data_IF_559872468225
#
_entry.id   IF_559872468225
#
_cell.length_a   1.000
_cell.length_b   1.000
_cell.length_c   1.000
_cell.angle_alpha   90.00
_cell.angle_beta   90.00
_cell.angle_gamma   90.00
#
_symmetry.space_group_name_H-M   'P 1'
#
loop_
_entity.id
_entity.type
_entity.pdbx_description
1 polymer ?
#
# COMPACT_ATOMS: atom_id res chain seq x y z
N UNK A 1 1.87 -9.78 -16.56
CA UNK A 1 0.62 -8.46 -15.78
C UNK A 1 0.89 -7.47 -15.76
N UNK A 2 -0.18 -6.29 -16.01
CA UNK A 2 -0.22 -4.36 -15.61
C UNK A 2 0.13 -4.18 -14.19
N UNK A 3 -0.29 -5.08 -13.26
CA UNK A 3 0.00 -4.67 -12.01
C UNK A 3 1.89 -5.06 -11.56
N UNK A 4 2.55 -6.06 -12.10
CA UNK A 4 3.88 -6.48 -12.00
C UNK A 4 4.58 -5.16 -12.41
N UNK A 5 4.53 -4.90 -13.68
CA UNK A 5 5.57 -4.05 -14.05
C UNK A 5 4.83 -2.64 -13.58
N UNK A 6 4.16 -2.44 -13.18
CA UNK A 6 3.96 -1.08 -12.24
C UNK A 6 4.36 -1.46 -11.05
N UNK A 7 4.21 -2.47 -10.12
CA UNK A 7 5.10 -2.72 -9.03
C UNK A 7 6.64 -2.08 -9.44
N UNK A 8 7.15 -3.04 -10.38
CA UNK A 8 8.86 -2.68 -10.99
C UNK A 8 8.93 -1.36 -10.64
N UNK A 9 8.06 -0.64 -11.84
CA UNK A 9 8.26 0.64 -11.92
C UNK A 9 8.10 1.62 -10.70
N UNK A 10 7.27 1.06 -9.64
CA UNK A 10 7.14 1.97 -8.51
C UNK A 10 8.47 2.29 -7.79
N UNK A 11 8.93 0.80 -7.51
CA UNK A 11 10.23 0.45 -6.83
C UNK A 11 11.36 0.92 -7.52
N UNK A 12 11.47 0.93 -8.71
CA UNK A 12 12.42 1.54 -9.28
C UNK A 12 12.48 3.12 -9.17
N UNK A 13 11.37 3.79 -9.31
CA UNK A 13 11.63 5.42 -9.47
C UNK A 13 11.22 5.75 -7.60
N UNK A 14 11.45 4.79 -6.57
CA UNK A 14 11.24 5.29 -5.21
C UNK A 14 9.87 5.70 -4.96
N UNK A 15 8.29 5.54 -5.68
CA UNK A 15 7.62 6.31 -5.17
C UNK A 15 6.95 5.54 -3.97
N UNK A 16 7.29 4.46 -3.07
CA UNK A 16 7.15 3.64 -2.13
C UNK A 16 7.71 4.53 -0.60
N UNK A 17 7.15 4.93 0.10
CA UNK A 17 7.78 5.20 1.37
C UNK A 17 9.03 3.86 2.13
N UNK A 18 10.17 4.08 2.45
CA UNK A 18 11.06 3.40 2.55
C UNK A 18 10.46 2.09 3.52
N UNK A 19 9.36 2.64 4.34
CA UNK A 19 8.97 1.72 5.90
C UNK A 19 7.91 1.18 5.37
N UNK A 20 7.35 1.34 4.27
CA UNK A 20 5.96 0.38 3.73
C UNK A 20 6.49 -0.73 2.98
N UNK A 21 6.10 -1.47 4.38
CA UNK A 21 6.42 -3.05 3.60
C UNK A 21 5.65 -4.17 3.19
N UNK A 22 4.38 -3.95 3.45
CA UNK A 22 2.89 -4.72 3.11
C UNK A 22 2.59 -4.29 1.37
N UNK A 23 2.52 -5.77 0.58
CA UNK A 23 2.02 -5.70 -0.55
C UNK A 23 3.38 -4.88 -1.65
N UNK A 24 4.16 -4.99 -1.69
CA UNK A 24 5.28 -4.68 -2.19
C UNK A 24 5.94 -5.84 -2.18
N UNK A 25 6.67 -6.03 -4.09
CA UNK A 25 7.32 -7.06 -4.37
C UNK A 25 8.81 -7.01 -3.84
N UNK A 26 9.03 -8.05 -2.97
CA UNK A 26 10.77 -8.08 -2.24
C UNK A 26 10.77 -7.20 -1.03
N UNK A 27 9.60 -6.80 -0.76
CA UNK A 27 9.33 -6.69 1.23
C UNK A 27 8.58 -7.43 1.47
N UNK A 28 8.65 -7.65 2.74
CA UNK A 28 8.40 -9.03 4.05
C UNK A 28 7.81 -8.77 5.12
N UNK A 29 7.21 -9.22 5.81
CA UNK A 29 6.24 -9.01 7.33
C UNK A 29 7.55 -8.98 8.18
N UNK A 30 8.36 -10.23 7.90
CA UNK A 30 9.82 -10.23 8.55
C UNK A 30 10.76 -9.21 8.65
N UNK A 31 10.98 -8.16 7.41
CA UNK A 31 11.88 -7.04 7.52
C UNK A 31 10.66 -6.31 8.24
N UNK A 32 9.51 -6.07 8.79
CA UNK A 32 8.67 -4.84 8.99
C UNK A 32 9.42 -5.62 11.01
N UNK A 33 9.80 -6.61 11.35
CA UNK A 33 10.07 -6.68 12.53
C UNK A 33 11.21 -6.69 13.14
N UNK A 34 11.78 -6.75 11.38
CA UNK A 34 13.45 -6.48 11.82
C UNK A 34 13.81 -4.94 12.02
N UNK A 35 12.80 -4.07 11.30
CA UNK A 35 12.79 -2.80 11.43
C UNK A 35 12.20 -2.23 12.87
N UNK A 36 11.07 -2.49 13.21
CA UNK A 36 10.74 -2.46 14.33
C UNK A 36 11.43 -3.07 16.01
N UNK A 37 12.06 -4.04 15.97
CA UNK A 37 13.04 -4.58 16.64
C UNK A 37 14.14 -3.22 16.77
N UNK A 38 15.06 -3.19 15.17
CA UNK A 38 16.05 -2.36 15.38
C UNK A 38 16.30 -1.08 16.23
N UNK A 39 14.33 -0.43 15.79
CA UNK A 39 14.24 0.88 16.38
C UNK A 39 14.19 1.03 17.96
N UNK A 40 13.30 -0.07 18.23
CA UNK A 40 13.36 -0.66 19.75
C UNK A 40 14.56 -0.62 20.47
N UNK A 41 15.70 -1.46 19.64
CA UNK A 41 17.18 -1.77 20.50
C UNK A 41 17.66 -0.21 20.17
N UNK A 42 17.66 0.42 19.04
CA UNK A 42 18.15 1.89 19.17
C UNK A 42 17.83 2.69 20.04
N UNK A 43 16.74 3.05 20.31
CA UNK A 43 16.11 3.67 21.90
C UNK A 43 16.78 3.37 23.24
N UNK A 44 16.85 1.83 23.13
CA UNK A 44 17.38 1.33 24.67
C UNK A 44 18.16 1.56 24.67
N UNK A 45 19.77 1.78 24.12
CA UNK A 45 21.13 2.21 23.74
C UNK A 45 21.35 3.50 24.07
N UNK A 46 19.98 4.49 23.82
CA UNK A 46 19.93 5.52 24.15
C UNK A 46 19.96 6.21 25.79
N UNK A 47 19.29 5.15 26.06
CA UNK A 47 18.60 5.19 27.62
C UNK A 47 17.32 5.68 27.46
N UNK A 48 16.63 5.36 26.48
CA UNK A 48 15.17 5.90 25.94
C UNK A 48 14.22 4.72 26.82
N UNK A 49 12.97 4.84 27.03
CA UNK A 49 11.76 3.83 26.91
C UNK A 49 11.17 4.32 25.88
N UNK A 50 11.27 3.40 24.99
CA UNK A 50 10.22 2.83 23.48
C UNK A 50 8.84 2.73 23.86
N UNK A 51 7.85 2.98 22.98
CA UNK A 51 6.63 1.96 22.72
C UNK A 51 6.04 2.29 21.74
N UNK A 52 5.22 1.34 20.69
CA UNK A 52 4.72 0.99 19.89
C UNK A 52 3.39 1.56 19.70
N UNK A 53 2.72 2.23 18.93
CA UNK A 53 1.73 2.43 18.48
C UNK A 53 1.34 1.77 17.30
N UNK A 54 0.20 0.94 17.59
CA UNK A 54 -0.19 0.54 16.38
C UNK A 54 -1.92 1.06 15.76
N UNK A 55 -2.03 1.20 14.40
CA UNK A 55 -3.23 1.12 13.97
C UNK A 55 -3.82 0.45 12.53
N UNK A 56 -4.82 -0.27 12.90
CA UNK A 56 -5.39 -1.05 12.26
C UNK A 56 -6.90 -0.18 11.37
N UNK A 57 -7.01 0.06 10.00
CA UNK A 57 -8.29 0.53 9.30
C UNK A 57 -9.45 -0.45 8.98
N UNK A 58 -10.58 -0.40 9.87
CA UNK A 58 -11.70 -1.36 9.53
C UNK A 58 -11.89 -1.44 8.07
N UNK A 59 -12.02 -2.10 6.91
CA UNK A 59 -12.34 -2.72 6.00
C UNK A 59 -12.03 -1.43 5.25
N UNK A 60 -10.53 -1.59 4.95
CA UNK A 60 -9.55 -1.08 4.50
C UNK A 60 -10.30 -0.65 2.91
N UNK A 61 -10.34 -1.67 2.03
CA UNK A 61 -10.99 -1.85 0.35
C UNK A 61 -11.85 -0.86 0.62
N UNK A 62 -13.43 -1.66 1.09
CA UNK A 62 -14.50 -0.76 1.34
C UNK A 62 -14.91 0.51 1.82
N UNK A 63 -13.72 1.22 2.86
CA UNK A 63 -13.80 2.18 2.61
C UNK A 63 -12.82 3.58 1.63
N UNK A 64 -12.02 2.63 0.80
CA UNK A 64 -10.96 3.54 -0.21
C UNK A 64 -12.36 4.60 -0.76
N UNK A 65 -12.33 6.03 -0.70
CA UNK A 65 -12.60 7.43 -1.41
C UNK A 65 -12.09 7.29 -2.50
N UNK A 66 -13.35 6.60 -3.60
CA UNK A 66 -12.93 6.50 -5.15
C UNK A 66 -12.46 7.89 -5.77
N UNK A 67 -13.23 9.03 -5.59
CA UNK A 67 -12.24 10.39 -5.97
C UNK A 67 -11.07 10.70 -5.71
N UNK A 68 -10.73 10.93 -4.25
CA UNK A 68 -9.32 10.60 -3.88
C UNK A 68 -8.42 9.62 -4.37
N UNK A 69 -8.88 8.48 -4.15
CA UNK A 69 -7.51 7.68 -5.25
C UNK A 69 -7.39 8.08 -6.76
N UNK A 70 -8.38 8.29 -7.12
CA UNK A 70 -7.91 8.97 -8.60
C UNK A 70 -7.08 10.37 -8.73
N UNK A 71 -7.32 10.93 -8.03
CA UNK A 71 -6.90 12.53 -7.89
C UNK A 71 -5.10 12.23 -7.06
N UNK A 72 -5.20 10.73 -6.03
CA UNK A 72 -3.39 10.48 -6.16
C UNK A 72 -2.68 10.10 -7.20
N UNK A 73 -3.59 9.33 -8.13
CA UNK A 73 -3.26 8.40 -9.54
C UNK A 73 -2.42 9.73 -10.20
N UNK A 74 -3.43 10.64 -10.26
CA UNK A 74 -3.30 11.90 -11.19
C UNK A 74 -2.25 12.78 -10.68
N UNK A 75 -1.85 12.99 -9.51
CA UNK A 75 -0.75 13.34 -8.61
C UNK A 75 0.43 13.15 -8.50
N UNK A 76 0.52 11.22 -8.74
CA UNK A 76 1.51 10.64 -9.02
C UNK A 76 2.41 10.27 -10.82
N UNK A 77 1.26 11.43 -11.50
CA UNK A 77 1.85 11.44 -12.83
C UNK A 77 1.14 10.68 -14.12
N UNK A 78 0.16 9.63 -13.40
CA UNK A 78 -0.03 8.26 -13.53
C UNK A 78 -0.99 8.87 -15.29
N UNK A 79 -0.46 7.87 -16.61
CA UNK A 79 -1.68 8.15 -17.89
C UNK A 79 -3.45 8.91 -17.44
N UNK A 80 -3.79 10.07 -17.96
CA UNK A 80 -5.16 9.85 -18.10
C UNK A 80 -5.77 8.68 -18.78
N UNK A 81 -5.22 8.15 -18.98
CA UNK A 81 -6.20 6.81 -20.10
C UNK A 81 -5.69 5.45 -18.81
N UNK A 82 -5.22 5.11 -17.77
CA UNK A 82 -5.05 4.26 -16.69
C UNK A 82 -5.64 4.92 -15.75
N UNK A 83 -5.85 6.09 -15.50
CA UNK A 83 -6.75 6.80 -14.17
C UNK A 83 -8.12 6.54 -14.58
N UNK A 84 -8.72 6.59 -15.91
CA UNK A 84 -9.59 6.53 -16.53
C UNK A 84 -10.00 5.06 -16.42
N UNK A 85 -9.08 3.87 -16.63
CA UNK A 85 -9.54 2.50 -16.27
C UNK A 85 -9.65 2.21 -15.03
N UNK A 86 -9.00 2.83 -14.03
CA UNK A 86 -9.21 2.29 -12.86
C UNK A 86 -10.61 3.13 -11.84
N UNK A 87 -11.06 3.97 -12.75
CA UNK A 87 -12.11 4.70 -12.11
C UNK A 87 -13.47 4.03 -12.86
N UNK A 88 -12.79 3.30 -14.34
CA UNK A 88 -14.24 2.25 -14.73
C UNK A 88 -14.17 0.84 -13.81
N UNK A 89 -13.25 0.94 -13.25
CA UNK A 89 -12.73 -0.36 -12.70
C UNK A 89 -13.47 -0.94 -11.29
N UNK A 90 -13.38 0.30 -10.68
CA UNK A 90 -13.98 0.79 -9.14
C UNK A 90 -15.44 0.96 -8.94
N UNK A 91 -16.39 1.72 -10.27
CA UNK A 91 -17.75 2.11 -9.94
C UNK A 91 -18.16 0.70 -10.49
N UNK A 92 -19.50 1.08 -10.60
CA UNK A 92 -20.95 0.58 -11.53
C UNK A 92 -20.86 -1.00 -11.31
N UNK A 93 -19.80 -1.39 -10.18
CA UNK A 93 -19.95 -3.03 -10.38
C UNK A 93 -20.63 -3.70 -9.46
N UNK A 94 -21.09 -5.11 -10.34
CA UNK A 94 -21.94 -5.80 -9.67
C UNK A 94 -21.31 -6.90 -9.46
N UNK A 95 -21.49 -8.14 -8.05
CA UNK A 95 -20.95 -9.31 -7.78
C UNK A 95 -21.66 -10.47 -7.96
N UNK A 96 -21.47 -11.75 -8.10
CA UNK A 96 -22.56 -12.60 -8.24
C UNK A 96 -21.59 -13.67 -7.42
N UNK A 97 -22.12 -14.16 -6.54
CA UNK A 97 -21.61 -15.51 -5.69
C UNK A 97 -22.35 -16.86 -6.17
N UNK A 98 -20.76 -17.60 -6.89
CA UNK A 98 -21.34 -18.77 -7.68
C UNK A 98 -20.52 -20.51 -6.48
N UNK A 99 -21.08 -21.16 -5.70
CA UNK A 99 -20.66 -22.22 -5.55
C UNK A 99 -21.15 -23.32 -5.75
N UNK A 100 -20.70 -24.28 -6.16
CA UNK A 100 -20.93 -25.82 -6.27
C UNK A 100 -21.47 -25.19 -7.96
N UNK A 101 -23.35 -25.97 -7.95
CA UNK A 101 -23.76 -25.18 -8.68
C UNK A 101 -24.94 -24.27 -8.25
N UNK A 102 -24.76 -23.39 -7.39
CA UNK A 102 -25.62 -22.52 -6.62
C UNK A 102 -25.21 -21.22 -7.86
N UNK A 103 -25.53 -19.98 -8.09
CA UNK A 103 -25.44 -19.07 -8.74
C UNK A 103 -26.28 -17.82 -8.01
N UNK A 104 -25.42 -17.13 -7.04
CA UNK A 104 -26.99 -15.95 -6.57
C UNK A 104 -27.51 -14.75 -7.39
N UNK A 105 -28.17 -13.87 -6.89
CA UNK A 105 -28.56 -12.90 -7.72
C UNK A 105 -27.43 -11.92 -7.94
N UNK A 106 -27.40 -11.18 -8.70
CA UNK A 106 -26.39 -9.72 -9.04
C UNK A 106 -26.55 -9.52 -8.31
N UNK A 107 -25.59 -8.55 -6.73
CA UNK A 107 -25.41 -7.29 -6.34
C UNK A 107 -24.81 -6.51 -6.15
N UNK A 108 -25.31 -5.40 -6.01
CA UNK A 108 -24.29 -3.97 -6.65
C UNK A 108 -23.07 -4.16 -5.32
N UNK A 109 -22.12 -3.86 -5.95
CA UNK A 109 -20.51 -4.03 -4.99
C UNK A 109 -19.67 -2.49 -5.50
N UNK A 110 -20.33 -1.24 -5.39
CA UNK A 110 -19.70 -0.55 -5.31
C UNK A 110 -18.74 -0.19 -4.29
N UNK A 111 -18.14 -1.11 -3.73
CA UNK A 111 -16.78 -1.22 -2.85
C UNK A 111 -15.89 -1.43 -3.56
N UNK A 112 -14.45 -1.51 -3.16
CA UNK A 112 -13.22 -1.74 -3.75
C UNK A 112 -13.12 -3.31 -2.99
N UNK A 113 -13.28 -4.26 -4.03
CA UNK A 113 -13.25 -6.09 -4.25
C UNK A 113 -11.68 -6.29 -3.33
N UNK A 114 -12.19 -7.26 -2.67
CA UNK A 114 -10.87 -7.93 -2.32
C UNK A 114 -10.94 -9.18 -3.14
N UNK A 115 -11.08 -9.57 -4.40
CA UNK A 115 -10.94 -10.77 -4.98
C UNK A 115 -9.73 -11.17 -5.74
N UNK A 116 -8.68 -10.90 -4.53
CA UNK A 116 -7.35 -11.34 -4.34
C UNK A 116 -6.36 -11.32 -6.17
N UNK A 117 -7.13 -10.16 -6.58
CA UNK A 117 -6.41 -9.49 -8.26
C UNK A 117 -4.93 -9.19 -7.57
N UNK A 118 -4.41 -9.13 -8.65
CA UNK A 118 -2.81 -8.64 -8.15
C UNK A 118 -3.46 -6.98 -8.59
N UNK A 119 -5.03 -7.38 -8.97
CA UNK A 119 -5.11 -5.29 -9.00
C UNK A 119 -5.31 -4.71 -7.85
N UNK A 120 -6.13 -5.51 -7.25
CA UNK A 120 -6.49 -5.29 -5.45
C UNK A 120 -5.20 -5.02 -4.46
N UNK A 121 -4.57 -5.56 -4.64
CA UNK A 121 -2.81 -5.27 -3.87
C UNK A 121 -2.55 -4.02 -4.85
N UNK A 122 -2.78 -3.58 -5.48
CA UNK A 122 -2.01 -1.97 -6.13
C UNK A 122 -2.57 -0.84 -5.35
N UNK A 123 -3.91 -1.42 -4.73
CA UNK A 123 -5.13 -0.09 -4.58
C UNK A 123 -4.55 0.02 -3.15
N UNK A 124 -3.91 -1.09 -2.56
CA UNK A 124 -3.46 -1.32 -1.23
C UNK A 124 -1.90 -0.09 -0.71
N UNK A 125 -1.44 -0.40 -1.98
CA UNK A 125 0.00 -0.13 -2.07
C UNK A 125 0.22 1.32 -1.98
N UNK A 126 -0.52 2.12 -3.01
CA UNK A 126 -0.90 3.76 -3.43
C UNK A 126 -1.30 4.48 -2.55
N UNK A 127 -2.71 3.74 -1.60
CA UNK A 127 -3.10 4.80 -1.02
C UNK A 127 -2.49 4.97 0.27
N UNK A 128 -1.68 3.28 0.94
CA UNK A 128 -1.02 3.63 2.16
C UNK A 128 -0.11 4.30 1.90
N UNK A 129 1.11 4.27 0.40
CA UNK A 129 2.42 5.23 0.78
C UNK A 129 1.88 6.46 0.49
N UNK A 130 0.69 7.01 -0.35
CA UNK A 130 0.49 8.24 0.26
C UNK A 130 -0.06 9.10 1.75
N UNK A 131 -1.29 8.03 2.82
CA UNK A 131 -1.51 8.31 3.37
C UNK A 131 0.08 8.53 4.54
N UNK A 132 1.03 7.30 4.41
CA UNK A 132 2.22 7.31 4.81
C UNK A 132 2.69 9.10 5.07
N UNK A 133 2.82 8.76 3.61
CA UNK A 133 3.64 10.41 3.24
C UNK A 133 3.20 11.18 3.88
N UNK A 134 2.02 11.46 4.00
CA UNK A 134 1.08 12.15 4.72
C UNK A 134 1.33 12.47 6.26
N UNK A 135 1.25 10.92 6.85
CA UNK A 135 1.52 11.18 8.21
C UNK A 135 2.90 11.44 8.99
N UNK A 136 3.50 10.88 7.88
CA UNK A 136 5.41 10.91 8.46
C UNK A 136 6.10 12.18 7.47
N UNK A 137 5.04 13.12 7.15
CA UNK A 137 5.95 14.59 6.44
C UNK A 137 7.13 14.99 7.51
N UNK A 138 6.89 14.38 8.92
CA UNK A 138 7.39 15.39 10.00
C UNK A 138 8.41 14.66 10.57
N UNK A 139 8.55 13.47 10.36
CA UNK A 139 9.63 12.00 10.80
C UNK A 139 10.31 12.01 9.96
N UNK A 140 11.63 12.51 10.15
CA UNK A 140 12.98 13.06 9.69
C UNK A 140 13.15 10.93 9.51
N UNK A 141 13.87 10.43 8.39
CA UNK A 141 14.16 8.93 7.81
C UNK A 141 15.19 8.88 9.26
N UNK A 142 15.33 7.42 8.99
CA UNK A 142 16.54 6.84 10.13
C UNK A 142 17.38 7.71 9.13
N UNK A 143 18.70 7.54 9.88
CA UNK A 143 19.92 8.55 9.01
C UNK A 143 20.31 6.99 8.33
N UNK A 144 20.77 7.06 7.15
CA UNK A 144 21.54 5.79 6.34
C UNK A 144 23.27 6.28 6.46
N UNK A 145 23.45 5.51 7.11
CA UNK A 145 24.75 5.51 7.35
C UNK A 145 25.11 4.68 6.34
N UNK A 146 26.11 4.99 5.40
CA UNK A 146 26.36 3.68 3.87
C UNK A 146 27.35 2.72 4.90
N UNK A 147 27.10 1.55 4.51
CA UNK A 147 27.75 0.80 5.07
C UNK A 147 29.08 0.58 4.38
N UNK A 148 29.60 0.74 5.19
CA UNK A 148 31.48 1.40 5.26
C UNK A 148 32.08 0.13 4.33
N UNK A 149 32.41 0.76 3.45
CA UNK A 149 34.16 0.35 2.27
C UNK A 149 34.83 0.09 3.58
N UNK A 150 35.13 -0.67 4.21
CA UNK A 150 36.56 -0.92 4.88
C UNK A 150 37.37 -2.53 3.39
N UNK A 151 38.08 -1.95 2.84
CA UNK A 151 39.49 -2.25 2.27
C UNK A 151 40.50 -2.76 3.39
#
# INVERSE_FOLDING_TARGET
MIANRIQFDAVKHDIFHPNQLGSICQRSTEDAGLILTHLVRAGWVKGLQTSALAFDITQFFPSINHEMFMAVLRKQGFSPVLVEFFASYLVGRSTVYCWNTFQSDSRSADVAVLDGSPLAIYKHVHYTAWVLSELLKDVRPPNHEPYGSNA
#
